data_IF_821084608745
#
_entry.id   IF_821084608745
#
_cell.length_a   1.000
_cell.length_b   1.000
_cell.length_c   1.000
_cell.angle_alpha   90.00
_cell.angle_beta   90.00
_cell.angle_gamma   90.00
#
_symmetry.space_group_name_H-M   'P 1'
#
loop_
_entity.id
_entity.type
_entity.pdbx_description
1 polymer ?
#
# COMPACT_ATOMS: atom_id res chain seq x y z
N UNK A 1 -15.11 19.69 23.34
CA UNK A 1 -14.19 20.02 23.79
C UNK A 1 -13.18 19.55 22.82
N UNK A 2 -13.26 18.37 22.02
CA UNK A 2 -12.32 17.44 21.57
C UNK A 2 -12.82 18.10 19.99
N UNK A 3 -13.62 18.59 19.41
CA UNK A 3 -14.21 19.44 17.76
C UNK A 3 -12.83 20.44 17.79
N UNK A 4 -12.14 21.43 19.16
CA UNK A 4 -11.52 22.50 19.10
C UNK A 4 -10.14 22.28 18.33
N UNK A 5 -9.78 21.32 19.54
CA UNK A 5 -8.35 20.94 19.44
C UNK A 5 -7.99 20.60 18.11
N UNK A 6 -9.32 19.39 17.16
CA UNK A 6 -9.06 18.50 15.98
C UNK A 6 -10.12 18.78 14.89
N UNK A 7 -10.16 19.95 14.17
CA UNK A 7 -11.19 20.74 13.47
C UNK A 7 -11.41 19.55 12.24
N UNK A 8 -10.56 18.71 11.92
CA UNK A 8 -10.45 17.77 11.13
C UNK A 8 -11.64 16.37 11.29
N UNK A 9 -12.06 16.07 12.67
CA UNK A 9 -12.98 15.67 13.34
C UNK A 9 -14.23 15.74 12.02
N UNK A 10 -14.60 17.18 12.21
CA UNK A 10 -15.97 17.12 11.25
C UNK A 10 -15.96 17.00 9.80
N UNK A 11 -14.88 16.78 9.16
CA UNK A 11 -15.10 16.31 7.78
C UNK A 11 -15.22 15.00 7.45
N UNK A 12 -15.48 14.86 6.23
CA UNK A 12 -16.27 13.60 5.69
C UNK A 12 -14.86 12.99 6.04
N UNK A 13 -13.23 13.14 5.39
CA UNK A 13 -11.91 12.30 6.17
C UNK A 13 -11.90 12.05 7.16
N UNK A 14 -12.59 12.64 8.04
CA UNK A 14 -12.44 12.41 9.76
C UNK A 14 -12.76 11.82 10.55
N UNK A 15 -13.97 11.35 9.79
CA UNK A 15 -15.33 10.53 10.05
C UNK A 15 -14.43 9.51 9.78
N UNK A 16 -14.36 9.21 8.52
CA UNK A 16 -14.10 7.83 7.51
C UNK A 16 -13.11 7.59 7.87
N UNK A 17 -11.88 7.64 8.42
CA UNK A 17 -10.44 7.68 9.14
C UNK A 17 -10.78 7.58 10.72
N UNK A 18 -11.80 7.91 11.16
CA UNK A 18 -11.71 7.40 12.61
C UNK A 18 -12.54 5.93 12.50
N UNK A 19 -13.41 5.41 11.80
CA UNK A 19 -14.39 4.19 11.30
C UNK A 19 -13.28 3.18 11.24
N UNK A 20 -12.18 3.96 10.04
CA UNK A 20 -10.85 2.42 9.67
C UNK A 20 -10.08 2.24 10.84
N UNK A 21 -9.86 3.60 11.81
CA UNK A 21 -8.93 3.19 12.77
C UNK A 21 -9.61 2.60 14.34
N UNK A 22 -10.60 2.73 14.53
CA UNK A 22 -11.72 2.16 15.14
C UNK A 22 -12.15 0.56 14.91
N UNK A 23 -12.07 -0.28 13.50
CA UNK A 23 -12.64 -1.48 13.12
C UNK A 23 -11.62 -1.40 12.53
N UNK A 24 -10.35 -1.75 11.49
CA UNK A 24 -9.67 -1.80 11.02
C UNK A 24 -8.15 -2.23 11.49
N UNK A 25 -7.79 -0.95 12.45
CA UNK A 25 -6.58 -0.74 13.24
C UNK A 25 -6.79 -1.95 14.15
N UNK A 26 -8.05 -2.22 14.84
CA UNK A 26 -8.83 -2.53 15.70
C UNK A 26 -8.24 -4.55 15.79
N UNK A 27 -9.00 -4.27 14.70
CA UNK A 27 -8.57 -5.91 13.97
C UNK A 27 -7.40 -6.46 13.83
N UNK A 28 -6.82 -4.95 13.63
CA UNK A 28 -5.13 -5.62 12.53
C UNK A 28 -4.16 -6.12 14.18
N UNK A 29 -4.42 -4.85 15.00
CA UNK A 29 -3.47 -4.98 16.88
C UNK A 29 -3.95 -6.35 17.58
N UNK A 30 -5.18 -6.93 17.09
CA UNK A 30 -5.48 -7.96 18.07
C UNK A 30 -5.06 -9.47 17.15
N UNK A 31 -5.25 -9.25 15.70
CA UNK A 31 -4.39 -10.43 14.62
C UNK A 31 -2.66 -10.32 15.53
N UNK A 32 -2.45 -9.14 15.44
CA UNK A 32 -0.73 -8.47 15.73
C UNK A 32 -0.45 -9.34 16.89
N UNK A 33 -1.35 -9.20 18.03
CA UNK A 33 -1.22 -9.42 19.88
C UNK A 33 -1.32 -10.61 19.50
N UNK A 34 -2.21 -11.51 19.12
CA UNK A 34 -2.48 -12.85 18.93
C UNK A 34 -1.12 -13.58 18.40
N UNK A 35 -0.93 -13.42 17.08
CA UNK A 35 0.23 -13.88 17.22
C UNK A 35 1.07 -14.01 17.61
N UNK A 36 1.59 -12.84 17.85
CA UNK A 36 2.80 -12.83 19.23
C UNK A 36 2.72 -13.54 20.16
N UNK A 37 1.56 -13.53 20.69
CA UNK A 37 1.13 -14.53 22.13
C UNK A 37 1.75 -16.30 21.57
N UNK A 38 1.21 -16.24 20.42
CA UNK A 38 1.32 -17.71 19.49
C UNK A 38 2.80 -18.01 18.90
N UNK A 39 3.55 -17.20 19.48
CA UNK A 39 5.11 -16.87 19.16
C UNK A 39 4.82 -17.23 17.60
N UNK A 40 3.86 -16.76 16.47
CA UNK A 40 3.82 -16.63 15.19
C UNK A 40 4.50 -15.53 14.60
N UNK A 41 4.67 -15.39 14.02
CA UNK A 41 5.52 -13.65 12.66
C UNK A 41 4.01 -13.27 12.48
N UNK A 42 4.26 -12.00 13.52
CA UNK A 42 3.63 -10.78 13.12
C UNK A 42 3.67 -9.95 12.44
N UNK A 43 4.63 -10.29 11.24
CA UNK A 43 5.87 -9.04 10.44
C UNK A 43 4.98 -8.14 9.58
N UNK A 44 3.99 -9.40 8.84
CA UNK A 44 3.08 -9.20 7.50
C UNK A 44 1.74 -8.41 8.21
N UNK A 45 1.51 -8.49 9.15
CA UNK A 45 0.33 -7.55 9.72
C UNK A 45 0.60 -6.33 10.37
N UNK A 46 1.88 -6.48 10.81
CA UNK A 46 2.60 -5.27 11.03
C UNK A 46 3.23 -4.16 10.14
N UNK A 47 3.79 -5.20 8.78
CA UNK A 47 4.21 -3.84 7.98
C UNK A 47 2.75 -3.87 6.72
N UNK A 48 1.64 -4.39 6.98
CA UNK A 48 0.32 -3.47 6.19
C UNK A 48 0.08 -3.04 7.29
N UNK A 49 -0.44 -2.94 8.58
CA UNK A 49 -0.93 -2.16 9.35
C UNK A 49 0.23 -0.18 9.19
N UNK A 50 1.43 -0.29 9.90
CA UNK A 50 2.23 0.20 9.07
C UNK A 50 2.11 1.47 7.86
N UNK A 51 2.00 0.34 6.77
CA UNK A 51 1.79 1.66 5.51
C UNK A 51 0.02 2.18 5.67
N UNK A 52 -1.06 1.13 5.87
CA UNK A 52 -2.32 1.66 5.96
C UNK A 52 -2.25 2.83 7.46
N UNK A 53 -1.47 2.86 8.17
CA UNK A 53 -1.20 4.16 9.37
C UNK A 53 -0.28 5.36 8.41
N UNK A 54 0.90 4.94 8.01
CA UNK A 54 1.25 6.30 7.44
C UNK A 54 0.28 7.17 6.58
N UNK A 55 -0.36 6.61 5.39
CA UNK A 55 -0.80 7.12 4.64
C UNK A 55 -1.75 7.94 5.15
N UNK A 56 -2.88 7.70 5.94
CA UNK A 56 -3.38 8.81 6.84
C UNK A 56 -2.71 9.51 7.05
N UNK A 57 -1.55 9.67 7.53
CA UNK A 57 -0.94 10.42 8.35
C UNK A 57 -0.10 11.79 7.04
N UNK A 58 0.38 11.36 6.45
CA UNK A 58 1.13 11.72 4.74
C UNK A 58 -0.39 12.15 4.26
N UNK A 59 -1.29 12.21 4.43
CA UNK A 59 -2.55 13.19 3.89
C UNK A 59 -3.44 14.17 5.18
N UNK A 60 -3.26 13.84 6.55
CA UNK A 60 -3.92 14.55 7.30
C UNK A 60 -2.79 15.92 7.69
N UNK A 61 -1.60 15.66 8.03
CA UNK A 61 -0.29 16.64 8.08
C UNK A 61 -0.61 17.79 7.05
N UNK A 62 -0.44 17.36 5.70
CA UNK A 62 -0.83 19.12 4.97
C UNK A 62 -1.85 19.23 4.60
N UNK A 63 -2.76 18.53 4.79
CA UNK A 63 -3.91 19.13 4.71
C UNK A 63 -4.71 20.08 6.07
N UNK A 64 -3.98 19.31 6.95
CA UNK A 64 -4.17 20.13 8.58
C UNK A 64 -2.97 22.00 8.55
N UNK A 65 -1.69 21.63 8.04
CA UNK A 65 -0.70 22.64 7.87
C UNK A 65 -1.91 23.61 6.56
N UNK A 66 -2.90 23.45 5.63
CA UNK A 66 -2.90 24.21 5.01
C UNK A 66 -4.70 24.75 5.58
N UNK A 67 -5.38 24.02 5.86
CA UNK A 67 -6.55 24.38 7.13
C UNK A 67 -6.09 25.34 7.88
N UNK A 68 -4.97 25.07 8.96
CA UNK A 68 -5.48 26.07 10.13
C UNK A 68 -3.64 26.53 10.49
N UNK A 69 -3.55 27.56 9.35
CA UNK A 69 -2.16 28.26 9.31
C UNK A 69 -2.00 28.87 10.43
N UNK A 70 -2.61 29.74 11.17
CA UNK A 70 -1.96 30.73 12.60
C UNK A 70 -2.56 29.53 13.43
N UNK A 71 -3.15 28.12 13.75
CA UNK A 71 -3.15 27.04 15.21
C UNK A 71 -2.63 25.65 14.48
N UNK A 72 -0.79 25.80 15.29
CA UNK A 72 -0.44 24.64 15.03
C UNK A 72 -0.43 23.28 15.76
N UNK A 73 -1.12 23.64 16.78
CA UNK A 73 -1.58 22.65 17.65
C UNK A 73 -1.65 21.06 17.47
N UNK A 74 -2.83 20.76 16.29
CA UNK A 74 -3.01 19.29 15.87
C UNK A 74 -2.19 19.08 15.27
N UNK A 75 -1.07 19.87 14.46
CA UNK A 75 0.41 19.18 13.98
C UNK A 75 0.85 19.00 15.17
N UNK A 76 1.60 19.23 15.68
CA UNK A 76 2.60 19.06 16.90
C UNK A 76 1.96 17.94 17.89
N UNK A 77 0.41 17.91 17.67
CA UNK A 77 -0.27 16.49 18.55
C UNK A 77 0.28 15.51 17.41
N UNK A 78 -0.08 15.42 16.24
CA UNK A 78 -0.09 14.34 15.06
C UNK A 78 0.83 14.27 14.73
N UNK A 79 2.14 14.91 14.44
CA UNK A 79 3.69 14.66 13.97
C UNK A 79 4.10 13.52 14.52
N UNK A 80 4.41 13.39 16.25
CA UNK A 80 5.17 12.64 16.57
C UNK A 80 4.76 11.01 16.13
N UNK A 81 3.75 10.91 16.10
CA UNK A 81 2.91 9.40 15.54
C UNK A 81 3.42 8.54 14.43
N UNK A 82 4.04 9.61 13.18
CA UNK A 82 4.07 8.82 12.10
C UNK A 82 5.85 8.68 12.76
N UNK A 83 6.52 8.50 13.51
CA UNK A 83 7.76 7.94 13.99
C UNK A 83 7.51 6.31 14.32
N UNK A 84 5.96 5.89 14.66
CA UNK A 84 6.00 4.43 15.21
C UNK A 84 5.76 3.76 13.89
N UNK A 85 4.97 4.05 12.77
CA UNK A 85 5.50 2.89 11.40
C UNK A 85 6.40 2.90 11.32
N UNK A 86 7.01 3.96 10.98
CA UNK A 86 8.32 4.20 10.21
C UNK A 86 9.47 3.19 10.75
N UNK A 87 9.24 3.61 12.29
CA UNK A 87 10.46 2.79 12.94
C UNK A 87 9.55 1.40 12.81
N UNK A 88 8.78 0.85 12.61
CA UNK A 88 8.29 -0.71 12.59
C UNK A 88 8.52 -1.00 11.12
N UNK A 89 8.68 -0.52 10.18
CA UNK A 89 8.59 -0.54 8.38
C UNK A 89 10.54 -0.77 8.68
N UNK A 90 11.76 -0.14 9.45
CA UNK A 90 12.69 0.27 9.41
C UNK A 90 13.34 -1.69 9.78
N UNK A 91 12.49 -1.68 11.09
CA UNK A 91 12.60 -3.49 12.14
C UNK A 91 12.76 -4.71 11.17
N UNK A 92 11.44 -4.20 10.97
CA UNK A 92 10.87 -5.70 9.98
C UNK A 92 11.71 -5.79 8.60
N UNK A 93 11.66 -4.51 8.00
CA UNK A 93 12.75 -4.65 6.85
C UNK A 93 14.20 -4.88 6.48
N UNK A 94 14.61 -4.72 8.55
CA UNK A 94 16.39 -4.92 8.19
C UNK A 94 15.98 -6.47 8.81
N UNK A 95 15.12 -7.09 9.80
CA UNK A 95 15.10 -8.49 9.77
C UNK A 95 13.98 -9.14 8.91
N UNK A 96 14.38 -9.22 7.64
CA UNK A 96 14.17 -9.99 6.80
C UNK A 96 14.44 -11.42 6.72
N UNK A 97 13.39 -12.51 6.88
CA UNK A 97 13.60 -14.25 6.48
C UNK A 97 14.39 -14.56 5.26
N UNK A 98 15.22 -15.00 5.15
CA UNK A 98 16.28 -15.26 4.39
C UNK A 98 15.58 -16.66 4.02
N UNK A 99 15.42 -17.43 2.45
CA UNK A 99 15.11 -18.69 1.88
C UNK A 99 16.14 -18.82 0.88
N UNK A 100 16.61 -20.54 0.37
CA UNK A 100 17.10 -20.62 -0.28
C UNK A 100 16.41 -20.39 -1.93
N UNK A 101 17.33 -19.82 -3.08
CA UNK A 101 16.83 -19.99 -4.45
C UNK A 101 17.06 -21.16 -5.10
N UNK A 102 16.12 -21.50 -5.38
CA UNK A 102 16.20 -22.97 -6.12
C UNK A 102 16.53 -22.88 -7.64
N UNK A 103 16.74 -21.86 -8.06
CA UNK A 103 16.78 -21.19 -9.49
C UNK A 103 17.95 -20.15 -9.60
N UNK A 104 19.31 -20.41 -10.12
CA UNK A 104 20.24 -19.88 -11.01
C UNK A 104 19.82 -18.77 -11.37
N UNK A 105 18.79 -19.15 -12.70
CA UNK A 105 18.35 -17.88 -13.73
C UNK A 105 16.97 -17.88 -13.70
N UNK A 106 16.40 -16.93 -12.95
CA UNK A 106 14.75 -16.57 -13.16
C UNK A 106 14.17 -16.46 -14.48
N UNK A 107 13.06 -17.41 -14.81
CA UNK A 107 12.55 -17.23 -16.06
C UNK A 107 12.18 -15.86 -16.70
N UNK A 108 12.08 -15.43 -18.13
CA UNK A 108 11.87 -14.20 -17.96
C UNK A 108 10.17 -13.50 -18.23
N UNK A 109 9.97 -12.48 -17.66
CA UNK A 109 8.64 -11.77 -17.68
C UNK A 109 7.63 -12.57 -18.22
N UNK A 110 8.11 -12.92 -19.69
CA UNK A 110 6.70 -13.33 -20.84
C UNK A 110 6.65 -14.71 -20.56
N UNK A 111 7.57 -15.75 -19.51
CA UNK A 111 7.02 -17.02 -19.10
C UNK A 111 6.57 -16.88 -17.45
N UNK A 112 6.04 -15.81 -17.15
CA UNK A 112 5.19 -15.36 -16.05
C UNK A 112 4.09 -14.73 -16.38
N UNK A 113 3.08 -15.22 -16.51
CA UNK A 113 1.71 -14.84 -17.13
C UNK A 113 1.16 -13.67 -15.94
N UNK A 114 1.36 -14.19 -14.41
CA UNK A 114 0.86 -13.31 -13.69
C UNK A 114 1.67 -11.90 -13.22
N UNK A 115 3.08 -12.04 -13.21
CA UNK A 115 3.43 -11.66 -13.17
C UNK A 115 3.51 -10.09 -13.82
N UNK A 116 3.55 -10.43 -15.65
CA UNK A 116 3.15 -9.59 -16.62
C UNK A 116 1.81 -9.28 -16.58
N UNK A 117 0.92 -9.61 -15.92
CA UNK A 117 -0.87 -9.08 -15.27
C UNK A 117 -0.53 -7.95 -14.49
N UNK A 118 0.62 -7.97 -13.49
CA UNK A 118 0.79 -7.10 -12.62
C UNK A 118 1.67 -5.91 -12.85
N UNK A 119 2.48 -6.48 -13.81
CA UNK A 119 3.19 -5.09 -14.47
C UNK A 119 2.57 -4.37 -15.45
N UNK A 120 1.82 -4.83 -15.88
CA UNK A 120 0.48 -4.37 -17.31
C UNK A 120 -0.51 -3.55 -16.06
N UNK A 121 -0.84 -3.85 -14.77
CA UNK A 121 -1.69 -3.01 -13.60
C UNK A 121 -0.34 -1.81 -13.21
N UNK A 122 0.40 -2.41 -13.09
CA UNK A 122 1.28 -0.92 -12.21
C UNK A 122 1.35 -0.02 -13.31
N UNK A 123 1.63 -0.46 -14.89
CA UNK A 123 1.91 0.40 -15.88
C UNK A 123 0.45 1.41 -15.76
N UNK A 124 -0.90 1.13 -15.90
CA UNK A 124 -2.02 1.61 -16.18
C UNK A 124 -2.30 2.73 -14.61
N UNK A 125 -1.75 2.55 -13.88
CA UNK A 125 -1.89 2.77 -12.38
C UNK A 125 -1.24 3.94 -12.51
N UNK A 126 0.20 3.53 -13.06
CA UNK A 126 0.96 5.00 -12.78
C UNK A 126 0.56 6.18 -13.96
N UNK A 127 0.04 5.80 -15.42
CA UNK A 127 -0.88 6.68 -15.86
C UNK A 127 -1.96 7.63 -15.25
N UNK A 128 -2.61 6.33 -14.26
CA UNK A 128 -3.99 7.19 -14.07
C UNK A 128 -3.66 8.35 -12.81
N UNK A 129 -2.50 7.90 -11.66
CA UNK A 129 -1.98 8.36 -10.64
C UNK A 129 -1.20 10.22 -11.11
N UNK A 130 -0.90 9.61 -12.28
CA UNK A 130 0.22 10.67 -12.69
C UNK A 130 -1.08 11.86 -13.36
N UNK A 131 -1.98 11.08 -14.06
CA UNK A 131 -3.13 12.21 -14.67
C UNK A 131 -4.07 12.73 -13.59
N UNK A 132 -4.23 11.91 -12.47
CA UNK A 132 -4.84 12.36 -11.06
C UNK A 132 -4.34 13.62 -10.59
N UNK A 133 -3.14 13.26 -10.55
CA UNK A 133 -2.22 14.28 -9.66
C UNK A 133 -1.98 15.78 -10.58
N UNK A 134 -1.58 15.46 -12.00
CA UNK A 134 -2.44 16.40 -12.49
C UNK A 134 -3.33 17.50 -12.41
N UNK A 135 -4.54 16.73 -12.45
CA UNK A 135 -6.00 17.18 -12.74
C UNK A 135 -5.74 18.21 -11.63
N UNK A 136 -5.58 17.29 -9.94
CA UNK A 136 -5.61 18.02 -8.95
C UNK A 136 -4.77 19.49 -8.40
N UNK A 137 -3.62 19.75 -9.45
CA UNK A 137 -3.27 20.51 -9.47
C UNK A 137 -3.15 21.72 -10.16
N UNK A 138 -3.93 21.66 -11.13
CA UNK A 138 -4.77 22.75 -11.51
C UNK A 138 -4.39 22.17 -13.04
N UNK A 139 -4.23 20.85 -13.69
CA UNK A 139 -3.86 21.25 -14.95
C UNK A 139 -5.01 21.66 -16.28
N UNK A 140 -4.71 22.07 -17.20
CA UNK A 140 -5.11 23.28 -18.71
C UNK A 140 -6.10 22.20 -18.81
N UNK A 141 -5.95 21.16 -19.49
CA UNK A 141 -6.39 20.19 -20.33
C UNK A 141 -8.17 20.04 -19.97
N UNK A 142 -8.99 19.89 -21.00
CA UNK A 142 -10.27 19.86 -21.08
C UNK A 142 -10.72 18.51 -20.58
N UNK A 143 -10.30 17.58 -20.91
CA UNK A 143 -9.86 15.94 -20.15
C UNK A 143 -9.89 15.94 -18.67
N UNK A 144 -8.90 16.63 -18.07
CA UNK A 144 -8.58 17.12 -16.22
C UNK A 144 -9.40 17.65 -15.97
N UNK A 145 -10.16 18.75 -16.51
CA UNK A 145 -11.37 19.13 -15.55
C UNK A 145 -12.63 18.81 -16.34
N UNK A 146 -13.06 17.89 -17.14
CA UNK A 146 -13.88 17.57 -17.44
C UNK A 146 -14.48 15.93 -16.32
N UNK A 147 -13.00 15.73 -16.08
CA UNK A 147 -12.80 14.66 -15.19
C UNK A 147 -13.19 14.66 -13.88
N UNK A 148 -12.79 16.24 -13.06
CA UNK A 148 -12.92 16.33 -12.11
C UNK A 148 -13.70 16.88 -11.85
N UNK A 149 -14.84 17.74 -12.69
CA UNK A 149 -15.98 18.02 -12.42
C UNK A 149 -17.18 16.69 -12.77
N UNK A 150 -17.11 15.96 -13.47
CA UNK A 150 -18.14 14.29 -13.80
C UNK A 150 -18.03 13.13 -13.02
N UNK A 151 -16.16 13.20 -13.20
CA UNK A 151 -16.05 11.49 -12.53
C UNK A 151 -16.03 11.90 -11.05
N UNK A 152 -14.96 12.53 -10.70
CA UNK A 152 -14.60 12.92 -8.86
C UNK A 152 -14.91 14.42 -8.49
N UNK A 153 -15.81 14.90 -8.51
CA UNK A 153 -16.18 16.02 -8.07
C UNK A 153 -15.28 16.47 -6.55
N UNK A 154 -15.27 15.17 -5.47
CA UNK A 154 -15.03 15.26 -4.08
C UNK A 154 -13.50 15.60 -4.10
N UNK A 155 -12.70 15.43 -5.45
CA UNK A 155 -10.74 16.33 -5.24
C UNK A 155 -10.85 17.38 -5.12
N UNK A 156 -12.43 18.00 -5.50
CA UNK A 156 -12.65 19.30 -5.43
C UNK A 156 -12.66 20.10 -3.75
N UNK A 157 -13.09 19.34 -3.07
CA UNK A 157 -13.36 19.57 -1.62
C UNK A 157 -12.61 20.56 -0.68
N UNK A 158 -12.77 21.88 -0.33
CA UNK A 158 -12.36 22.78 0.17
C UNK A 158 -11.82 22.31 1.47
N UNK A 159 -11.63 21.00 2.06
CA UNK A 159 -10.47 20.57 3.21
C UNK A 159 -9.58 20.34 2.65
N UNK A 160 -9.34 20.16 1.19
CA UNK A 160 -8.18 19.44 0.85
C UNK A 160 -7.53 18.20 1.05
N UNK A 161 -8.38 17.19 1.63
CA UNK A 161 -7.89 15.55 2.29
C UNK A 161 -7.73 14.65 0.84
N UNK A 162 -8.86 14.82 0.17
CA UNK A 162 -8.99 13.93 -1.29
C UNK A 162 -7.91 14.72 -2.34
N UNK A 163 -7.65 15.92 -2.28
CA UNK A 163 -6.11 16.80 -3.31
C UNK A 163 -5.37 15.76 -2.86
N UNK A 164 -5.04 15.99 -1.68
CA UNK A 164 -3.57 15.52 -0.74
C UNK A 164 -3.46 13.84 -0.67
N UNK A 165 -4.93 13.44 -0.87
CA UNK A 165 -4.84 11.78 -1.07
C UNK A 165 -4.30 11.23 -2.64
N UNK A 166 -4.33 12.17 -3.31
CA UNK A 166 -4.09 11.93 -4.78
C UNK A 166 -2.97 12.22 -5.48
N UNK A 167 -2.20 13.55 -4.25
CA UNK A 167 -1.12 14.15 -4.61
C UNK A 167 0.03 12.64 -4.08
N UNK A 168 -0.49 12.36 -2.62
CA UNK A 168 0.22 11.24 -2.20
C UNK A 168 0.15 10.32 -3.35
N UNK A 169 -0.65 9.69 -4.17
CA UNK A 169 -0.63 8.68 -5.25
C UNK A 169 0.75 9.06 -6.43
N UNK A 170 0.74 10.23 -6.63
CA UNK A 170 1.39 10.66 -7.37
C UNK A 170 3.16 10.58 -6.72
N UNK A 171 3.38 10.98 -5.84
CA UNK A 171 4.62 11.23 -5.24
C UNK A 171 5.45 9.86 -4.44
N UNK A 172 4.32 9.07 -3.21
CA UNK A 172 4.77 7.78 -3.06
C UNK A 172 4.34 6.99 -3.49
N UNK A 173 2.83 6.58 -4.32
CA UNK A 173 2.78 5.61 -5.18
C UNK A 173 3.33 5.15 -6.27
N UNK A 174 3.79 6.59 -7.36
CA UNK A 174 4.07 6.04 -8.32
C UNK A 174 5.79 5.74 -8.67
N UNK A 175 5.79 6.17 -7.30
CA UNK A 175 7.69 5.65 -7.16
C UNK A 175 7.69 4.19 -7.06
N UNK A 176 6.60 4.46 -5.84
CA UNK A 176 6.71 2.77 -5.76
C UNK A 176 5.86 1.54 -7.04
N UNK A 177 4.86 1.98 -7.76
CA UNK A 177 4.62 1.60 -8.79
C UNK A 177 6.10 1.31 -10.02
N UNK A 178 6.77 2.11 -10.18
CA UNK A 178 8.16 1.78 -11.12
C UNK A 178 8.87 1.02 -10.61
N UNK A 179 9.47 0.89 -9.09
CA UNK A 179 9.89 0.42 -8.58
C UNK A 179 9.12 -1.19 -8.39
N UNK A 180 8.21 -1.16 -8.67
CA UNK A 180 7.21 -2.68 -8.38
C UNK A 180 7.66 -3.40 -9.92
N UNK A 181 7.23 -2.76 -11.02
CA UNK A 181 7.30 -2.58 -12.32
C UNK A 181 8.88 -3.21 -12.63
N UNK A 182 9.95 -2.97 -12.03
CA UNK A 182 11.01 -3.00 -11.94
C UNK A 182 11.45 -4.19 -11.52
N UNK A 183 11.16 -4.65 -9.84
CA UNK A 183 11.34 -5.89 -9.30
C UNK A 183 10.20 -7.17 -10.52
N UNK A 184 8.98 -6.76 -10.73
CA UNK A 184 8.77 -7.93 -11.66
C UNK A 184 9.54 -8.48 -12.88
N UNK A 185 10.70 -7.20 -13.10
CA UNK A 185 10.95 -7.65 -14.77
C UNK A 185 12.50 -8.25 -14.27
N UNK A 186 12.95 -8.01 -13.10
CA UNK A 186 14.15 -8.46 -12.56
C UNK A 186 14.15 -9.23 -11.11
N UNK A 187 13.61 -10.14 -11.30
CA UNK A 187 12.77 -11.26 -9.96
C UNK A 187 14.24 -11.61 -8.88
N UNK A 188 13.73 -11.58 -7.75
CA UNK A 188 14.28 -12.01 -6.46
C UNK A 188 14.89 -10.49 -5.49
N UNK A 189 14.13 -9.60 -6.01
CA UNK A 189 14.60 -8.33 -5.61
C UNK A 189 13.91 -8.53 -3.52
N UNK A 190 14.69 -8.91 -2.52
CA UNK A 190 14.29 -8.85 -1.24
C UNK A 190 13.59 -8.16 -0.82
N UNK A 191 13.11 -6.41 -1.33
CA UNK A 191 12.23 -5.27 -0.87
C UNK A 191 10.98 -5.89 -1.46
N UNK A 192 10.63 -6.77 -2.11
CA UNK A 192 9.27 -7.06 -2.96
C UNK A 192 8.22 -7.18 -2.25
N UNK A 193 8.27 -8.00 -1.33
CA UNK A 193 7.11 -8.97 -0.96
C UNK A 193 7.05 -7.68 0.41
N UNK A 194 7.92 -7.26 1.17
CA UNK A 194 8.12 -6.14 2.07
C UNK A 194 7.18 -5.19 1.90
N UNK A 195 7.94 -4.42 0.69
CA UNK A 195 7.09 -3.04 0.51
C UNK A 195 5.66 -3.03 -0.36
N UNK A 196 5.49 -4.31 -0.44
CA UNK A 196 3.75 -4.68 -1.38
C UNK A 196 2.93 -5.07 -0.37
N UNK A 197 3.01 -5.09 1.03
CA UNK A 197 2.46 -5.01 2.21
C UNK A 197 2.50 -3.80 2.79
N UNK A 198 3.08 -3.09 2.42
CA UNK A 198 3.53 -1.71 2.79
C UNK A 198 2.45 -1.35 2.27
N UNK A 199 2.92 -0.97 0.69
CA UNK A 199 1.47 -0.42 0.05
C UNK A 199 0.36 -0.57 0.14
N UNK A 200 -0.16 -2.38 0.22
CA UNK A 200 -1.20 -2.69 -0.07
C UNK A 200 -2.20 -1.97 1.41
N UNK A 201 -1.77 -2.04 3.07
CA UNK A 201 -2.30 -1.45 3.79
C UNK A 201 -2.12 -0.29 3.50
N UNK A 202 -1.67 0.55 2.81
CA UNK A 202 -1.66 2.48 2.47
C UNK A 202 -2.47 2.65 1.47
N UNK A 203 -2.85 1.54 0.33
CA UNK A 203 -4.19 1.51 -0.81
C UNK A 203 -5.01 1.29 0.13
N UNK A 204 -5.30 0.07 0.58
CA UNK A 204 -6.39 -0.27 1.55
C UNK A 204 -6.84 1.20 2.19
N UNK A 205 -6.51 1.64 3.12
CA UNK A 205 -6.91 2.90 3.63
C UNK A 205 -7.22 3.73 3.09
N UNK A 206 -6.23 4.33 1.95
CA UNK A 206 -6.44 5.48 0.70
C UNK A 206 -7.73 4.96 0.19
N UNK A 207 -8.06 4.58 -0.18
CA UNK A 207 -9.16 3.88 -1.20
C UNK A 207 -10.55 3.72 -0.12
N UNK A 208 -10.75 3.02 0.47
CA UNK A 208 -11.61 3.03 1.83
C UNK A 208 -11.94 4.77 2.01
N UNK A 209 -11.05 5.68 2.27
CA UNK A 209 -11.13 7.03 3.18
C UNK A 209 -11.80 8.09 1.49
N UNK A 210 -10.97 7.64 0.78
CA UNK A 210 -11.54 8.58 -0.52
C UNK A 210 -13.02 7.79 -1.00
N UNK A 211 -13.10 6.79 -1.11
CA UNK A 211 -14.95 5.86 -1.63
C UNK A 211 -15.16 6.70 -1.00
N UNK A 212 -15.51 6.10 0.58
CA UNK A 212 -16.58 6.37 1.62
C UNK A 212 -16.71 7.99 2.20
N UNK A 213 -15.66 8.57 2.05
CA UNK A 213 -15.30 10.30 2.36
C UNK A 213 -16.12 10.92 0.95
N UNK A 214 -16.21 10.06 -0.04
CA UNK A 214 -16.98 10.70 -1.20
C UNK A 214 -18.28 10.94 -1.16
N UNK A 215 -18.94 9.63 -0.41
CA UNK A 215 -20.31 9.65 -0.38
C UNK A 215 -20.96 9.84 1.09
N UNK A 216 -19.71 10.33 2.12
CA UNK A 216 -20.29 11.05 3.50
C UNK A 216 -21.26 11.95 3.15
N UNK A 217 -22.51 11.61 4.32
CA UNK A 217 -23.21 13.16 4.55
C UNK A 217 -22.45 14.43 4.86
N UNK A 218 -21.64 14.31 5.60
CA UNK A 218 -20.68 15.40 5.62
C UNK A 218 -20.08 15.97 4.15
N UNK A 219 -20.17 15.21 3.03
CA UNK A 219 -19.70 15.90 1.76
C UNK A 219 -20.62 16.44 1.42
N UNK A 220 -20.68 17.35 0.40
CA UNK A 220 -21.47 18.27 -0.23
C UNK A 220 -22.41 17.68 -1.29
N UNK A 221 -23.85 17.71 -1.65
CA UNK A 221 -24.18 17.08 -2.37
C UNK A 221 -23.48 16.90 -4.05
N UNK A 222 -23.17 18.51 -4.45
CA UNK A 222 -22.47 18.82 -5.72
C UNK A 222 -21.12 17.98 -6.04
N UNK A 223 -20.34 17.94 -4.90
CA UNK A 223 -18.93 17.02 -4.54
C UNK A 223 -19.42 15.45 -4.77
N UNK A 224 -20.24 15.03 -4.30
CA UNK A 224 -20.70 13.65 -4.91
C UNK A 224 -20.24 13.15 -5.97
N UNK A 225 -19.12 11.86 -6.56
CA UNK A 225 -19.57 11.36 -7.63
C UNK A 225 -20.62 10.64 -8.29
N UNK A 226 -20.93 10.65 -9.43
CA UNK A 226 -22.28 9.74 -9.92
C UNK A 226 -22.16 8.73 -9.34
N UNK A 227 -23.37 8.08 -9.15
CA UNK A 227 -23.54 6.45 -8.67
C UNK A 227 -23.83 5.90 -10.19
N UNK A 228 -24.25 6.05 -11.47
CA UNK A 228 -24.44 5.62 -12.77
C UNK A 228 -23.99 5.96 -13.53
N UNK A 229 -24.74 5.84 -14.85
CA UNK A 229 -23.80 6.04 -16.14
C UNK A 229 -22.14 6.39 -16.42
N UNK A 230 -21.81 6.54 -17.31
CA UNK A 230 -20.11 6.35 -17.96
C UNK A 230 -19.20 6.79 -16.80
N UNK A 231 -19.51 7.96 -16.53
CA UNK A 231 -18.77 8.52 -15.18
C UNK A 231 -18.37 7.84 -13.91
N UNK A 232 -20.09 8.11 -13.68
CA UNK A 232 -20.02 6.38 -11.91
C UNK A 232 -18.94 5.17 -12.65
N UNK A 233 -19.03 4.65 -13.55
CA UNK A 233 -18.61 3.57 -13.74
C UNK A 233 -17.37 3.74 -13.90
N UNK A 234 -16.41 4.59 -14.20
CA UNK A 234 -15.34 5.17 -14.50
C UNK A 234 -14.66 5.38 -12.56
N UNK A 235 -15.84 5.94 -11.97
CA UNK A 235 -15.33 6.37 -10.50
C UNK A 235 -15.13 4.88 -9.79
N UNK A 236 -16.51 4.02 -10.11
CA UNK A 236 -15.85 2.89 -9.57
C UNK A 236 -14.62 1.62 -10.11
N UNK A 237 -14.36 1.68 -11.02
CA UNK A 237 -13.68 1.22 -11.68
C UNK A 237 -11.77 1.70 -11.50
N UNK A 238 -11.76 2.37 -11.41
CA UNK A 238 -10.48 3.36 -11.03
C UNK A 238 -10.12 2.79 -9.51
N UNK A 239 -11.43 3.50 -9.05
CA UNK A 239 -10.98 3.20 -7.20
C UNK A 239 -11.34 1.55 -6.78
N UNK A 240 -12.13 1.06 -7.34
CA UNK A 240 -11.81 -0.19 -7.46
C UNK A 240 -10.80 -0.97 -7.43
N UNK A 241 -10.22 -1.09 -8.90
CA UNK A 241 -8.66 -1.94 -8.87
C UNK A 241 -7.72 -1.10 -8.34
N UNK A 242 -7.76 -0.18 -7.99
CA UNK A 242 -6.96 1.19 -7.22
C UNK A 242 -6.88 0.32 -5.30
N UNK A 243 -7.80 -0.54 -5.09
CA UNK A 243 -7.88 -0.98 -3.43
C UNK A 243 -7.76 -2.72 -4.02
N UNK A 244 -8.27 -3.34 -4.74
CA UNK A 244 -8.31 -4.25 -4.54
C UNK A 244 -6.84 -5.03 -5.15
N UNK A 245 -6.45 -4.98 -6.49
CA UNK A 245 -5.08 -5.49 -7.38
C UNK A 245 -3.72 -5.29 -6.34
N UNK A 246 -3.61 -4.18 -5.08
CA UNK A 246 -2.02 -4.12 -4.60
C UNK A 246 -2.82 -5.14 -3.45
N UNK A 247 -4.07 -5.54 -2.68
CA UNK A 247 -3.79 -6.61 -2.00
C UNK A 247 -4.09 -7.49 -2.54
N UNK A 248 -4.32 -8.46 -3.98
CA UNK A 248 -3.97 -9.56 -4.67
C UNK A 248 -2.57 -9.16 -5.09
N UNK A 249 -1.38 -8.13 -5.42
CA UNK A 249 -0.31 -8.85 -5.54
C UNK A 249 0.95 -8.80 -4.05
N UNK A 250 0.50 -8.14 -3.05
CA UNK A 250 1.10 -8.73 -1.76
C UNK A 250 0.81 -9.85 -1.63
N UNK A 251 -0.22 -10.50 -1.71
CA UNK A 251 -0.51 -11.70 -1.02
C UNK A 251 0.38 -12.93 -2.84
N UNK A 252 0.31 -12.38 -3.46
CA UNK A 252 1.07 -13.16 -4.67
C UNK A 252 2.57 -13.17 -4.17
N UNK A 253 3.39 -11.63 -4.00
CA UNK A 253 4.43 -11.42 -3.11
C UNK A 253 5.02 -12.31 -2.07
N UNK A 254 3.52 -12.82 -1.28
CA UNK A 254 4.02 -13.72 -0.17
C UNK A 254 3.97 -15.12 -0.30
N UNK A 255 3.42 -15.71 -1.26
CA UNK A 255 3.07 -16.82 -2.30
C UNK A 255 4.78 -17.35 -2.97
N UNK A 256 4.70 -16.31 -3.66
CA UNK A 256 5.96 -16.08 -4.59
C UNK A 256 7.48 -16.35 -3.84
N UNK A 257 8.15 -16.62 -2.69
CA UNK A 257 8.91 -15.79 -2.15
C UNK A 257 10.31 -16.03 -2.49
N UNK A 258 10.09 -17.42 -3.65
CA UNK A 258 11.34 -17.40 -4.31
C UNK A 258 11.90 -16.01 -5.74
N UNK A 259 10.56 -15.62 -6.16
CA UNK A 259 11.15 -14.38 -7.00
C UNK A 259 11.21 -13.17 -6.40
N UNK A 260 10.11 -12.96 -5.32
CA UNK A 260 9.71 -11.95 -4.59
C UNK A 260 10.49 -11.55 -3.09
N UNK A 261 10.72 -12.43 -2.51
CA UNK A 261 11.71 -13.03 -1.21
C UNK A 261 12.96 -12.56 -1.13
N UNK A 262 13.55 -12.60 -0.19
CA UNK A 262 14.62 -12.37 0.04
C UNK A 262 15.80 -14.10 0.39
N UNK A 263 16.69 -14.15 -1.22
CA UNK A 263 17.00 -15.26 -1.56
C UNK A 263 18.47 -15.67 -1.42
N UNK A 264 18.87 -16.51 -1.43
CA UNK A 264 20.41 -16.67 -1.41
C UNK A 264 20.66 -17.52 -2.17
N UNK A 265 21.48 -17.63 -3.32
CA UNK A 265 22.03 -18.74 -3.98
C UNK A 265 23.04 -19.97 -3.20
N UNK A 266 21.98 -21.32 -3.25
CA UNK A 266 22.88 -22.36 -2.48
C UNK A 266 24.02 -22.64 -4.09
N UNK A 267 25.59 -22.29 -3.88
CA UNK A 267 26.18 -23.15 -4.41
C UNK A 267 26.50 -24.23 -3.86
N UNK A 268 25.98 -25.23 -5.23
CA UNK A 268 26.15 -26.93 -4.78
C UNK A 268 27.35 -26.95 -4.67
N UNK A 269 28.39 -26.28 -5.49
CA UNK A 269 29.74 -26.40 -5.28
C UNK A 269 30.51 -25.96 -4.00
N UNK A 270 29.90 -25.29 -2.98
CA UNK A 270 30.76 -24.62 -1.97
C UNK A 270 30.62 -25.74 -0.68
N UNK A 271 31.64 -26.30 -0.12
CA UNK A 271 31.23 -27.61 0.78
C UNK A 271 30.65 -27.00 2.21
N UNK A 272 29.84 -28.10 2.87
CA UNK A 272 28.49 -27.81 3.51
C UNK A 272 29.25 -27.09 4.70
N UNK A 273 30.45 -26.90 5.36
CA UNK A 273 31.01 -26.35 6.37
C UNK A 273 30.98 -24.58 5.88
N UNK A 274 30.62 -23.90 5.47
CA UNK A 274 30.90 -22.47 5.06
C UNK A 274 29.19 -22.14 5.17
N UNK A 275 28.13 -23.11 4.99
CA UNK A 275 26.88 -22.80 5.42
C UNK A 275 26.41 -22.43 6.78
N UNK A 276 27.11 -23.73 7.71
CA UNK A 276 27.00 -23.71 9.04
C UNK A 276 27.18 -22.01 9.93
N UNK A 277 28.07 -21.51 9.80
CA UNK A 277 28.53 -20.01 9.96
C UNK A 277 27.20 -18.49 9.48
N UNK A 278 26.87 -18.98 8.53
CA UNK A 278 25.86 -17.70 8.33
C UNK A 278 24.37 -18.21 8.58
N UNK A 279 24.01 -19.24 9.11
CA UNK A 279 22.92 -19.74 9.26
C UNK A 279 22.68 -19.88 10.82
N UNK A 280 22.97 -19.18 11.78
CA UNK A 280 22.78 -19.14 13.55
C UNK A 280 21.49 -19.52 13.63
N UNK A 281 20.47 -19.48 13.23
CA UNK A 281 19.09 -20.58 13.70
C UNK A 281 18.17 -20.90 12.07
N UNK A 282 17.79 -22.37 12.96
CA UNK A 282 17.14 -22.86 11.67
C UNK A 282 15.77 -22.16 11.15
N UNK A 283 15.90 -21.47 9.96
CA UNK A 283 15.00 -21.83 8.66
C UNK A 283 14.37 -23.04 8.99
N UNK A 284 12.68 -22.92 9.38
CA UNK A 284 12.03 -23.86 8.87
C UNK A 284 12.14 -24.28 7.42
N UNK A 285 13.00 -25.43 6.84
CA UNK A 285 12.83 -26.23 5.80
C UNK A 285 11.51 -26.71 5.23
N UNK A 286 10.73 -25.61 4.47
CA UNK A 286 9.91 -25.98 3.64
C UNK A 286 10.10 -27.33 2.81
N UNK A 287 10.08 -28.22 2.94
CA UNK A 287 10.65 -29.67 1.94
C UNK A 287 9.19 -29.16 0.87
N UNK A 288 9.28 -28.91 -0.26
CA UNK A 288 8.66 -28.95 -1.21
C UNK A 288 8.30 -30.80 -1.55
N UNK A 289 7.31 -30.88 -1.43
CA UNK A 289 6.79 -32.58 -1.65
C UNK A 289 6.53 -32.50 -3.40
N UNK A 290 7.49 -32.70 -4.16
CA UNK A 290 7.57 -32.53 -5.83
C UNK A 290 9.05 -33.50 -6.19
N UNK A 291 9.41 -34.00 -5.37
CA UNK A 291 10.50 -35.35 -6.02
C UNK A 291 9.75 -36.75 -5.62
N UNK A 292 8.70 -37.66 -6.15
CA UNK A 292 8.46 -38.82 -5.68
C UNK A 292 7.19 -38.92 -6.93
N UNK A 293 7.61 -38.83 -8.02
CA UNK A 293 7.10 -39.68 -8.78
C UNK A 293 7.93 -39.49 -10.51
N UNK A 294 8.66 -40.29 -10.34
CA UNK A 294 10.08 -40.70 -11.31
C UNK A 294 11.40 -41.94 -10.95
N UNK A 295 10.03 -43.00 -10.26
CA UNK A 295 11.17 -43.67 -10.38
C UNK A 295 10.52 -44.65 -9.78
N UNK A 296 9.18 -45.25 -11.49
CA UNK A 296 8.91 -46.85 -11.15
C UNK A 296 8.51 -47.13 -12.88
#
# INVERSE_FOLDING_TARGET
>A
MVTGIEPFMKTSFGVVSTYWNGIVHLILYLAAVTLYVRRDSHREVTLFWAGSFLNMYVVLLPALITQTPNDKSAIFINAPIIVIPVIAIGYYMHRRPVQARSFLEAPKIWKRPVDLLFFVYFLIAACVVVFRGMAVVGGKASCMKDYLNNCEPYLKDSHNFPKFQALSYLYFYLAYYLSAMYGLVYPGQHWMADWSLVHAGAAAQAQFTHIAGAFNRRTAANMRPPTAGTNGLIFWSINLIMLVIPQLFALWCLRDPENHGRTYTVDLATPNYLVGDIVKKPARIYHSKRETKKAE
#
